data_IF_419631216691
#
_entry.id   IF_419631216691
#
_cell.length_a   1.000
_cell.length_b   1.000
_cell.length_c   1.000
_cell.angle_alpha   90.00
_cell.angle_beta   90.00
_cell.angle_gamma   90.00
#
_symmetry.space_group_name_H-M   'P 1'
#
loop_
_entity.id
_entity.type
_entity.pdbx_description
1 polymer ?
#
# COMPACT_ATOMS: atom_id res chain seq x y z
N UNK A 1 23.17 -37.28 33.00
CA UNK A 1 24.68 -37.14 33.24
C UNK A 1 25.09 -38.21 32.33
N UNK A 2 26.63 -38.09 31.15
CA UNK A 2 26.95 -38.39 30.46
C UNK A 2 26.48 -38.30 28.92
N UNK A 3 26.67 -37.20 27.77
CA UNK A 3 27.82 -36.52 27.66
C UNK A 3 28.97 -38.10 27.16
N UNK A 4 30.14 -37.60 26.14
CA UNK A 4 30.95 -38.59 25.98
C UNK A 4 30.28 -39.61 24.87
N UNK A 5 30.78 -40.50 24.11
CA UNK A 5 31.38 -40.16 22.78
C UNK A 5 30.77 -39.75 21.95
N UNK A 6 30.78 -39.60 20.39
CA UNK A 6 32.25 -39.55 20.00
C UNK A 6 32.11 -38.30 18.60
N UNK A 7 32.98 -37.74 18.33
CA UNK A 7 33.30 -37.12 17.22
C UNK A 7 33.96 -37.56 16.07
N UNK A 8 33.50 -38.00 14.21
CA UNK A 8 34.77 -38.38 13.95
C UNK A 8 34.03 -38.75 12.21
N UNK A 9 34.01 -37.97 11.76
CA UNK A 9 33.81 -37.69 10.15
C UNK A 9 34.09 -36.25 9.22
N UNK A 10 35.24 -35.81 10.05
CA UNK A 10 35.62 -34.48 9.56
C UNK A 10 36.43 -35.14 7.99
N UNK A 11 36.53 -34.71 7.22
CA UNK A 11 37.58 -34.59 6.07
C UNK A 11 37.76 -35.93 5.16
N UNK A 12 37.85 -36.18 4.31
CA UNK A 12 38.02 -36.15 2.97
C UNK A 12 37.12 -36.57 1.88
N UNK A 13 37.17 -36.41 0.91
CA UNK A 13 36.10 -36.51 -0.43
C UNK A 13 35.92 -34.86 -1.30
N UNK A 14 36.87 -34.75 -2.31
CA UNK A 14 37.30 -34.01 -2.95
C UNK A 14 36.43 -34.44 -4.00
N UNK A 15 35.79 -33.77 -4.71
CA UNK A 15 34.90 -33.50 -6.54
C UNK A 15 33.77 -32.84 -6.48
N UNK A 16 33.58 -31.58 -7.14
CA UNK A 16 32.46 -31.23 -8.11
C UNK A 16 31.33 -31.62 -7.97
N UNK A 17 30.83 -30.12 -7.28
CA UNK A 17 29.09 -29.70 -7.06
C UNK A 17 29.47 -28.85 -6.08
N UNK A 18 29.42 -27.75 -6.75
CA UNK A 18 28.67 -26.68 -6.25
C UNK A 18 27.33 -26.86 -5.68
N UNK A 19 27.39 -26.34 -4.28
CA UNK A 19 25.85 -26.15 -3.80
C UNK A 19 24.63 -25.40 -4.62
N UNK A 20 24.13 -25.41 -5.09
CA UNK A 20 23.21 -24.51 -6.18
C UNK A 20 22.18 -24.33 -5.42
N UNK A 21 22.74 -24.34 -4.28
CA UNK A 21 21.63 -23.63 -2.50
C UNK A 21 21.64 -22.14 -2.89
N UNK A 22 22.24 -21.51 -2.61
CA UNK A 22 22.55 -20.21 -2.15
C UNK A 22 21.77 -19.14 -3.44
N UNK A 23 21.37 -19.59 -4.63
CA UNK A 23 20.79 -18.62 -5.86
C UNK A 23 19.44 -19.00 -6.08
N UNK A 24 18.71 -18.82 -5.22
CA UNK A 24 17.49 -18.40 -4.98
C UNK A 24 16.54 -17.74 -4.09
N UNK A 25 16.95 -17.08 -3.32
CA UNK A 25 16.90 -15.61 -3.35
C UNK A 25 15.74 -14.88 -4.07
N UNK A 26 14.65 -15.17 -4.11
CA UNK A 26 14.02 -14.61 -5.55
C UNK A 26 13.29 -13.58 -5.00
N UNK A 27 13.89 -12.19 -4.87
CA UNK A 27 13.55 -11.16 -4.52
C UNK A 27 12.29 -10.89 -5.90
N UNK A 28 11.26 -11.31 -5.58
CA UNK A 28 9.82 -11.21 -6.40
C UNK A 28 9.55 -9.63 -5.49
N UNK A 29 10.37 -8.25 -6.37
CA UNK A 29 9.32 -7.48 -6.51
C UNK A 29 7.58 -7.92 -6.69
N UNK A 30 6.90 -7.92 -5.22
CA UNK A 30 5.70 -8.03 -6.04
C UNK A 30 5.07 -7.03 -6.82
N UNK A 31 4.16 -7.19 -7.67
CA UNK A 31 3.70 -5.91 -9.08
C UNK A 31 3.37 -5.29 -8.17
N UNK A 32 3.37 -3.93 -8.29
CA UNK A 32 3.23 -2.46 -7.52
C UNK A 32 1.69 -2.69 -7.68
N UNK A 33 0.67 -2.86 -6.82
CA UNK A 33 -0.69 -2.73 -6.88
C UNK A 33 -0.98 -1.22 -7.13
N UNK A 34 -0.71 -0.72 -8.07
CA UNK A 34 -1.28 0.84 -8.74
C UNK A 34 -2.74 1.47 -8.40
N UNK A 35 -3.56 0.33 -8.39
CA UNK A 35 -5.02 0.25 -8.08
C UNK A 35 -5.93 -0.16 -6.76
N UNK A 36 -6.07 1.19 -6.61
CA UNK A 36 -7.26 0.51 -5.18
C UNK A 36 -8.59 0.76 -5.48
N UNK A 37 -9.32 0.45 -4.32
CA UNK A 37 -11.08 0.97 -4.49
C UNK A 37 -10.96 2.26 -4.27
N UNK A 38 -12.25 2.51 -4.95
CA UNK A 38 -12.40 4.04 -4.49
C UNK A 38 -13.21 4.00 -3.11
N UNK A 39 -13.29 4.85 -1.89
CA UNK A 39 -14.33 4.51 -1.05
C UNK A 39 -15.97 5.07 -1.45
N UNK A 40 -16.22 5.80 -2.25
CA UNK A 40 -17.36 6.77 -2.92
C UNK A 40 -18.32 5.75 -3.70
N UNK A 41 -17.48 4.79 -4.78
CA UNK A 41 -17.98 4.32 -5.79
C UNK A 41 -17.29 2.68 -5.80
N UNK A 42 -17.87 1.84 -6.49
CA UNK A 42 -17.64 0.27 -6.65
C UNK A 42 -16.02 0.19 -7.75
N UNK A 43 -15.81 1.44 -8.58
CA UNK A 43 -14.58 1.89 -9.45
C UNK A 43 -13.24 1.73 -8.79
N UNK A 44 -12.47 1.88 -9.26
CA UNK A 44 -10.58 1.55 -9.29
C UNK A 44 -10.53 3.24 -9.02
N UNK A 45 -9.34 3.85 -8.32
CA UNK A 45 -8.52 4.71 -8.15
C UNK A 45 -6.90 4.30 -7.95
N UNK A 46 -6.03 5.45 -8.67
CA UNK A 46 -4.80 4.92 -8.79
C UNK A 46 -4.02 5.84 -7.27
N UNK A 47 -2.81 4.89 -7.01
CA UNK A 47 -2.07 4.97 -5.77
C UNK A 47 -2.21 6.74 -5.40
N UNK A 48 -1.53 7.39 -5.99
CA UNK A 48 -1.56 8.95 -5.96
C UNK A 48 -3.28 9.94 -5.73
N UNK A 49 -4.06 8.89 -5.70
CA UNK A 49 -5.31 9.78 -5.88
C UNK A 49 -6.12 9.44 -4.86
N UNK A 50 -7.03 10.15 -4.21
CA UNK A 50 -8.19 10.59 -3.06
C UNK A 50 -9.45 9.32 -3.53
N UNK A 51 -9.90 9.94 -4.80
CA UNK A 51 -10.98 9.30 -5.02
C UNK A 51 -10.38 8.80 -7.22
N UNK A 52 -11.73 7.93 -6.96
CA UNK A 52 -10.98 7.58 -8.83
C UNK A 52 -11.47 9.08 -9.58
N UNK A 53 -11.39 9.37 -11.04
CA UNK A 53 -11.07 10.31 -11.84
C UNK A 53 -13.19 10.74 -11.60
N UNK A 54 -13.91 10.09 -11.95
CA UNK A 54 -15.51 10.64 -11.80
C UNK A 54 -15.78 11.23 -10.85
N UNK A 55 -15.66 10.22 -9.64
CA UNK A 55 -15.81 10.93 -8.19
C UNK A 55 -15.37 12.31 -7.68
N UNK A 56 -14.18 12.28 -8.14
CA UNK A 56 -12.97 13.64 -8.09
C UNK A 56 -13.51 14.88 -8.67
N UNK A 57 -14.43 15.02 -9.82
CA UNK A 57 -15.41 15.77 -10.59
C UNK A 57 -16.55 16.12 -9.91
N UNK A 58 -16.69 15.08 -9.53
CA UNK A 58 -18.53 15.22 -8.63
C UNK A 58 -18.55 16.13 -7.22
N UNK A 59 -17.21 16.16 -6.98
CA UNK A 59 -16.77 17.17 -5.70
C UNK A 59 -16.99 19.03 -6.42
N UNK A 60 -17.85 19.11 -5.46
CA UNK A 60 -17.60 21.00 -5.21
C UNK A 60 -16.15 21.23 -5.89
N UNK A 61 -16.22 22.31 -6.70
CA UNK A 61 -15.13 23.00 -6.74
C UNK A 61 -14.38 24.02 -5.73
N UNK A 62 -14.38 24.24 -4.38
CA UNK A 62 -14.65 24.51 -3.18
C UNK A 62 -14.04 23.33 -2.89
N UNK A 63 -14.35 22.54 -2.55
CA UNK A 63 -14.07 21.03 -1.90
C UNK A 63 -12.55 20.48 -2.67
N UNK A 64 -12.45 20.35 -3.82
CA UNK A 64 -11.36 20.26 -4.82
C UNK A 64 -10.24 21.27 -4.53
N UNK A 65 -10.45 22.58 -4.38
CA UNK A 65 -9.30 23.40 -4.37
C UNK A 65 -9.06 23.42 -2.31
N UNK A 66 -9.69 22.99 -1.73
CA UNK A 66 -9.33 22.62 -0.03
C UNK A 66 -8.63 21.39 -0.48
N UNK A 67 -8.93 20.19 -0.82
CA UNK A 67 -8.23 18.89 -0.90
C UNK A 67 -7.06 18.90 -1.85
N UNK A 68 -6.74 20.19 -2.91
CA UNK A 68 -5.90 20.04 -3.29
C UNK A 68 -4.31 20.98 -2.60
N UNK A 69 -4.43 21.48 -1.17
CA UNK A 69 -3.59 22.29 -0.82
C UNK A 69 -3.17 21.26 0.08
N UNK A 70 -1.53 21.68 -0.02
CA UNK A 70 -0.62 21.12 0.39
C UNK A 70 0.47 21.23 2.21
N UNK A 71 -0.75 21.81 2.78
CA UNK A 71 -0.60 22.30 3.86
C UNK A 71 -0.08 21.16 5.06
N UNK A 72 -0.28 21.70 6.46
CA UNK A 72 -0.17 21.02 7.70
C UNK A 72 -1.42 20.29 8.06
N UNK A 73 -2.94 20.94 7.43
CA UNK A 73 -4.01 20.70 7.40
C UNK A 73 -4.47 19.71 6.72
N UNK A 74 -4.12 19.29 5.84
CA UNK A 74 -4.23 18.64 4.54
C UNK A 74 -4.63 17.04 5.05
N UNK A 75 -3.89 16.22 6.33
CA UNK A 75 -4.52 15.41 6.53
C UNK A 75 -6.29 14.97 7.43
N UNK A 76 -6.33 16.97 8.16
CA UNK A 76 -7.70 16.28 8.54
C UNK A 76 -8.62 16.82 7.31
N UNK A 77 -8.29 17.53 6.72
CA UNK A 77 -9.30 17.52 5.05
C UNK A 77 -9.68 16.58 4.33
N UNK A 78 -8.91 15.35 4.18
CA UNK A 78 -9.08 13.93 3.57
C UNK A 78 -9.87 13.34 4.84
N UNK A 79 -9.45 13.47 6.06
CA UNK A 79 -10.22 12.62 7.19
C UNK A 79 -11.75 13.22 7.08
N UNK A 80 -11.72 14.34 6.88
CA UNK A 80 -12.96 15.07 6.82
C UNK A 80 -13.92 14.42 5.64
N UNK A 81 -13.19 14.20 4.21
CA UNK A 81 -13.82 13.66 3.22
C UNK A 81 -14.36 11.87 3.51
N UNK A 82 -13.14 11.27 4.30
CA UNK A 82 -14.11 10.18 4.55
C UNK A 82 -15.07 9.64 5.56
N UNK A 83 -14.93 10.69 6.42
CA UNK A 83 -16.22 10.57 7.22
C UNK A 83 -17.32 11.23 6.93
N UNK A 84 -17.47 12.01 5.82
CA UNK A 84 -18.30 12.34 4.77
C UNK A 84 -19.11 11.24 4.18
N UNK A 85 -18.46 10.76 3.21
CA UNK A 85 -18.35 9.76 2.67
C UNK A 85 -19.16 8.29 3.38
N UNK A 86 -18.28 8.08 4.31
CA UNK A 86 -18.71 7.10 5.27
C UNK A 86 -19.85 7.25 5.89
N UNK A 87 -20.28 8.58 6.09
CA UNK A 87 -21.85 9.08 6.70
C UNK A 87 -22.93 9.38 5.27
N UNK A 88 -22.73 8.50 4.42
CA UNK A 88 -23.05 8.28 3.35
C UNK A 88 -23.96 9.46 2.63
N UNK A 89 -23.13 11.16 2.43
CA UNK A 89 -23.03 12.29 2.17
C UNK A 89 -22.71 12.16 0.64
N UNK A 90 -23.91 12.24 -0.13
CA UNK A 90 -23.42 12.11 -1.69
C UNK A 90 -22.06 13.84 -1.97
N UNK A 91 -21.23 13.39 -2.98
CA UNK A 91 -20.59 13.77 -3.31
C UNK A 91 -20.72 15.72 -3.67
N UNK A 92 -21.39 15.50 -4.65
CA UNK A 92 -22.18 17.17 -5.13
C UNK A 92 -22.32 17.85 -3.66
N UNK A 93 -22.54 17.49 -2.32
CA UNK A 93 -23.07 17.50 -1.01
C UNK A 93 -21.50 18.21 0.18
N UNK A 94 -20.73 17.70 -0.21
CA UNK A 94 -19.39 17.62 0.21
C UNK A 94 -18.65 18.58 0.72
N UNK A 95 -18.60 19.28 2.10
CA UNK A 95 -18.10 20.44 2.15
C UNK A 95 -16.79 20.03 3.09
N UNK A 96 -16.09 20.73 2.37
CA UNK A 96 -14.28 20.25 3.10
C UNK A 96 -13.51 21.78 3.47
N UNK A 97 -13.72 21.78 5.06
CA UNK A 97 -12.87 23.21 5.63
C UNK A 97 -11.78 23.34 4.48
N UNK A 98 -11.06 24.54 4.88
CA UNK A 98 -9.92 25.00 3.97
C UNK A 98 -9.09 24.96 4.62
#
# INVERSE_FOLDING_TARGET
MRWLWIALACCLGASLAWPLSCYLVQSRKAPAVTEFPCPACSGTRRASQYLCRADWFSLPVAAQRALKRRDRQARARLQELYEQITAGVPLDQIHITP
#
